data_IF_989983736923
#
_entry.id   IF_989983736923
#
_cell.length_a   1.000
_cell.length_b   1.000
_cell.length_c   1.000
_cell.angle_alpha   90.00
_cell.angle_beta   90.00
_cell.angle_gamma   90.00
#
_symmetry.space_group_name_H-M   'P 1'
#
loop_
_entity.id
_entity.type
_entity.pdbx_description
1 polymer ?
#
# COMPACT_ATOMS: atom_id res chain seq x y z
N UNK A 1 0.67 15.94 -40.11
CA UNK A 1 1.85 15.70 -38.95
C UNK A 1 1.18 16.19 -37.91
N UNK A 2 0.93 15.77 -36.78
CA UNK A 2 0.64 16.12 -35.44
C UNK A 2 2.05 16.34 -34.88
N UNK A 3 2.89 17.43 -33.99
CA UNK A 3 3.82 17.44 -33.37
C UNK A 3 4.30 16.12 -32.21
N UNK A 4 5.13 15.33 -32.07
CA UNK A 4 5.08 14.89 -31.02
C UNK A 4 5.16 15.52 -29.48
N UNK A 5 4.45 16.54 -29.05
CA UNK A 5 3.66 16.50 -27.90
C UNK A 5 5.38 15.39 -26.80
N UNK A 6 6.17 16.02 -26.85
CA UNK A 6 7.27 15.46 -26.06
C UNK A 6 6.39 15.30 -24.87
N UNK A 7 6.05 14.39 -23.99
CA UNK A 7 5.60 13.82 -22.51
C UNK A 7 6.53 14.40 -21.99
N UNK A 8 6.52 15.15 -20.75
CA UNK A 8 7.81 15.44 -19.62
C UNK A 8 8.49 14.26 -18.99
N UNK A 9 9.37 13.89 -19.09
CA UNK A 9 10.24 12.55 -19.23
C UNK A 9 10.71 12.72 -17.94
N UNK A 10 9.68 13.26 -16.98
CA UNK A 10 9.87 13.02 -15.45
C UNK A 10 8.80 12.14 -14.81
N UNK A 11 8.43 11.15 -15.32
CA UNK A 11 7.54 10.05 -14.43
C UNK A 11 8.78 9.23 -13.85
N UNK A 12 8.70 8.40 -12.68
CA UNK A 12 9.54 7.43 -12.21
C UNK A 12 8.95 6.16 -12.26
N UNK A 13 8.62 5.54 -13.65
CA UNK A 13 7.70 4.86 -14.75
C UNK A 13 9.03 3.04 -14.40
N UNK A 14 10.20 3.53 -14.67
CA UNK A 14 10.57 2.42 -14.68
C UNK A 14 10.99 2.03 -12.97
N UNK A 15 11.28 2.65 -12.09
CA UNK A 15 11.55 2.00 -10.67
C UNK A 15 10.14 1.58 -10.26
N UNK A 16 8.77 2.37 -10.72
CA UNK A 16 7.62 1.88 -10.08
C UNK A 16 6.98 0.75 -10.86
N UNK A 17 7.44 0.25 -12.42
CA UNK A 17 7.30 -0.91 -12.23
C UNK A 17 8.45 -1.99 -11.74
N UNK A 18 9.94 -1.92 -12.02
CA UNK A 18 10.27 -2.52 -10.81
C UNK A 18 9.66 -3.04 -9.55
N UNK A 19 10.12 -1.78 -8.91
CA UNK A 19 8.71 -2.40 -7.57
C UNK A 19 7.23 -2.88 -7.83
N UNK A 20 6.77 -2.48 -8.99
CA UNK A 20 5.85 -3.75 -8.96
C UNK A 20 5.83 -5.02 -8.99
N UNK A 21 6.93 -5.37 -10.20
CA UNK A 21 7.43 -6.37 -10.54
C UNK A 21 7.87 -7.34 -9.42
N UNK A 22 8.37 -6.39 -8.51
CA UNK A 22 8.79 -7.06 -6.79
C UNK A 22 8.01 -8.00 -6.15
N UNK A 23 6.69 -6.86 -5.98
CA UNK A 23 5.53 -7.08 -5.38
C UNK A 23 4.85 -8.34 -5.63
N UNK A 24 4.71 -7.92 -7.45
CA UNK A 24 3.97 -9.41 -8.22
C UNK A 24 4.50 -10.96 -7.54
N UNK A 25 6.15 -10.28 -8.01
CA UNK A 25 6.35 -11.71 -8.15
C UNK A 25 7.00 -12.30 -6.59
N UNK A 26 6.34 -11.72 -5.49
CA UNK A 26 6.63 -12.27 -3.91
C UNK A 26 5.12 -12.36 -3.87
N UNK A 27 4.11 -12.00 -4.39
CA UNK A 27 2.70 -12.80 -4.49
C UNK A 27 2.58 -13.92 -5.16
N UNK A 28 3.14 -14.05 -6.11
CA UNK A 28 3.58 -15.32 -7.10
C UNK A 28 3.78 -16.14 -6.19
N UNK A 29 5.35 -16.42 -5.65
CA UNK A 29 5.75 -16.91 -4.64
C UNK A 29 4.94 -17.12 -3.57
N UNK A 30 4.14 -16.48 -2.97
CA UNK A 30 3.34 -16.48 -1.71
C UNK A 30 2.49 -17.38 -2.13
N UNK A 31 1.64 -17.45 -3.31
CA UNK A 31 0.52 -18.17 -3.73
C UNK A 31 1.05 -19.96 -3.92
N UNK A 32 2.71 -20.08 -4.58
CA UNK A 32 3.12 -21.40 -4.87
C UNK A 32 3.40 -21.87 -3.32
N UNK A 33 3.14 -21.17 -2.34
CA UNK A 33 3.44 -22.15 -1.01
C UNK A 33 4.98 -21.91 -0.63
N UNK A 34 5.38 -20.60 -1.02
CA UNK A 34 6.77 -20.52 -0.36
C UNK A 34 6.39 -19.75 0.87
N UNK A 35 7.08 -20.35 2.18
CA UNK A 35 7.27 -20.02 3.73
C UNK A 35 7.97 -18.80 3.77
N UNK A 36 7.81 -17.74 4.61
CA UNK A 36 8.42 -16.69 4.88
C UNK A 36 8.30 -15.09 4.11
N UNK A 37 7.66 -15.50 2.95
CA UNK A 37 7.41 -14.29 2.19
C UNK A 37 6.91 -12.74 2.68
N UNK A 38 7.65 -12.26 3.08
CA UNK A 38 7.31 -11.04 3.99
C UNK A 38 7.38 -9.76 2.99
N UNK A 39 6.38 -8.84 2.59
CA UNK A 39 5.99 -7.76 2.04
C UNK A 39 5.44 -6.43 2.81
N UNK A 40 5.60 -4.89 2.56
CA UNK A 40 5.03 -3.80 2.93
C UNK A 40 4.21 -3.67 1.88
N UNK A 41 2.25 -4.05 2.69
CA UNK A 41 1.19 -3.40 1.46
C UNK A 41 0.49 -2.29 2.27
N UNK A 42 -0.39 -1.82 1.68
CA UNK A 42 -1.47 -1.13 2.19
C UNK A 42 -2.26 -1.88 2.16
N UNK A 43 -3.21 -2.32 3.31
CA UNK A 43 -4.01 -3.88 3.63
C UNK A 43 -5.31 -3.25 4.37
N UNK A 44 -6.24 -3.62 4.14
CA UNK A 44 -7.08 -3.29 5.43
C UNK A 44 -6.56 -4.08 6.90
N UNK A 45 -6.10 -3.41 7.85
CA UNK A 45 -5.40 -3.81 9.14
C UNK A 45 -6.65 -2.72 10.34
N UNK A 46 -6.72 -3.78 11.24
CA UNK A 46 -7.07 -2.97 12.48
C UNK A 46 -5.78 -2.79 13.25
N UNK A 47 -4.63 -2.53 12.61
CA UNK A 47 -3.20 -2.45 13.56
C UNK A 47 -3.08 -0.91 14.08
N UNK A 48 -4.04 -0.17 13.47
CA UNK A 48 -4.23 1.44 14.02
C UNK A 48 -5.84 1.43 14.33
N UNK A 49 -6.76 1.73 15.21
CA UNK A 49 -7.79 1.33 15.61
C UNK A 49 -8.38 2.45 14.77
N UNK A 50 -8.33 3.45 14.64
CA UNK A 50 -8.21 5.07 14.07
C UNK A 50 -8.67 4.54 12.42
N UNK A 51 -8.03 4.24 11.75
CA UNK A 51 -8.02 3.89 10.43
C UNK A 51 -8.21 2.61 9.75
N UNK A 52 -9.05 2.64 8.48
CA UNK A 52 -9.39 0.64 8.22
C UNK A 52 -8.47 0.27 7.54
N UNK A 53 -7.59 1.27 6.48
CA UNK A 53 -6.51 1.12 5.95
C UNK A 53 -5.33 1.12 6.09
N UNK A 54 -4.12 0.75 6.31
CA UNK A 54 -3.08 0.70 6.61
C UNK A 54 -1.87 0.07 6.10
N UNK A 55 -0.83 1.01 5.57
CA UNK A 55 0.67 0.10 5.20
C UNK A 55 1.31 -0.61 6.43
N UNK A 56 0.81 -1.85 6.32
CA UNK A 56 2.16 -3.02 7.36
C UNK A 56 2.96 -4.31 7.28
N UNK A 57 3.42 -4.95 7.57
CA UNK A 57 4.42 -5.58 6.75
C UNK A 57 3.27 -7.01 6.89
N UNK A 58 2.97 -7.61 5.58
CA UNK A 58 1.93 -8.76 5.53
C UNK A 58 3.53 -10.28 5.73
N UNK A 59 2.57 -11.06 5.97
CA UNK A 59 3.44 -12.65 5.37
C UNK A 59 2.24 -13.45 4.28
N UNK A 60 2.59 -13.23 3.17
CA UNK A 60 1.94 -13.51 1.68
C UNK A 60 2.08 -15.03 1.90
N UNK A 61 0.69 -15.92 1.55
CA UNK A 61 0.61 -17.50 1.38
C UNK A 61 -0.68 -17.72 0.74
N UNK A 62 -0.59 -18.65 0.37
CA UNK A 62 -1.38 -19.43 -0.23
C UNK A 62 -3.24 -18.65 -1.14
N UNK A 63 -3.49 -18.30 0.04
CA UNK A 63 -4.82 -17.37 -0.24
C UNK A 63 -4.44 -16.32 -0.27
N UNK A 64 -3.31 -15.20 -0.76
CA UNK A 64 -3.07 -13.86 -0.56
C UNK A 64 -1.93 -13.31 1.16
N UNK A 65 -3.14 -12.45 1.59
CA UNK A 65 -2.71 -12.11 3.13
C UNK A 65 -2.82 -13.04 3.86
N UNK A 66 -1.52 -13.56 4.32
CA UNK A 66 -1.82 -14.83 5.57
C UNK A 66 -1.90 -14.50 6.69
N UNK A 67 -1.14 -13.29 7.12
CA UNK A 67 -0.59 -12.63 8.47
C UNK A 67 -0.64 -11.27 8.78
N UNK A 68 -1.11 -9.91 9.09
CA UNK A 68 -0.47 -8.82 9.50
C UNK A 68 -0.14 -8.80 10.34
N UNK A 69 1.32 -8.19 9.97
CA UNK A 69 2.42 -7.92 11.50
C UNK A 69 2.08 -6.38 11.60
N UNK A 70 1.94 -6.21 13.24
CA UNK A 70 2.17 -5.48 13.66
C UNK A 70 2.95 -4.07 13.57
N UNK A 71 2.91 -2.98 13.82
CA UNK A 71 3.71 -1.72 14.22
C UNK A 71 5.12 -2.13 14.69
N UNK A 72 5.25 -2.80 15.74
CA UNK A 72 6.78 -2.91 16.16
C UNK A 72 6.83 -1.96 17.62
N UNK A 73 8.06 -2.46 17.98
CA UNK A 73 8.04 -1.17 19.01
C UNK A 73 8.73 -0.03 18.16
N UNK A 74 8.07 1.60 18.65
CA UNK A 74 8.67 2.65 17.75
C UNK A 74 9.50 3.49 18.80
N UNK A 75 9.86 4.40 18.22
CA UNK A 75 10.94 5.71 18.76
C UNK A 75 9.67 6.75 18.70
N UNK A 76 10.00 7.70 19.76
CA UNK A 76 9.18 8.70 20.14
C UNK A 76 9.10 9.69 19.20
N UNK A 77 10.10 9.45 18.37
CA UNK A 77 10.41 10.34 16.68
C UNK A 77 8.93 9.77 15.66
N UNK A 78 9.24 8.12 15.63
CA UNK A 78 8.26 7.72 14.47
C UNK A 78 6.70 8.00 15.35
N UNK A 79 6.80 7.83 16.59
CA UNK A 79 5.45 7.92 16.63
C UNK A 79 4.42 9.32 16.89
N UNK A 80 5.39 10.21 16.59
CA UNK A 80 4.90 11.47 16.36
C UNK A 80 4.55 11.77 14.83
N UNK A 81 5.36 11.21 14.04
CA UNK A 81 5.26 11.06 12.69
C UNK A 81 3.54 10.23 12.34
N UNK A 82 3.61 9.29 13.04
CA UNK A 82 2.43 8.64 12.69
C UNK A 82 1.15 9.50 13.27
N UNK A 83 1.43 10.02 14.59
CA UNK A 83 -0.04 10.75 15.21
C UNK A 83 -0.01 12.05 14.02
N UNK A 84 0.75 12.43 13.17
CA UNK A 84 0.88 13.56 11.98
C UNK A 84 0.12 13.05 11.30
N UNK A 85 0.10 12.04 10.60
CA UNK A 85 0.07 11.51 9.30
C UNK A 85 -1.51 10.80 9.27
N UNK A 86 -2.07 10.42 10.33
CA UNK A 86 -3.18 9.40 10.63
C UNK A 86 -4.41 10.21 9.86
N UNK A 87 -4.35 11.86 10.55
CA UNK A 87 -5.63 13.03 10.21
C UNK A 87 -5.63 12.80 8.44
N UNK A 88 -4.70 13.19 7.59
CA UNK A 88 -4.10 13.28 6.07
C UNK A 88 -4.65 11.76 5.52
N UNK A 89 -4.60 10.70 6.38
CA UNK A 89 -4.86 9.36 5.87
C UNK A 89 -6.16 9.16 5.92
N UNK A 90 -6.78 9.68 7.33
CA UNK A 90 -8.40 9.35 7.03
C UNK A 90 -9.02 10.10 6.19
N UNK A 91 -8.80 11.33 5.54
CA UNK A 91 -9.15 11.93 4.66
C UNK A 91 -9.02 11.42 3.40
N UNK A 92 -8.07 10.93 3.01
CA UNK A 92 -7.90 10.61 1.80
C UNK A 92 -8.81 9.19 1.70
N UNK A 93 -8.75 8.22 2.69
CA UNK A 93 -9.25 7.32 2.92
C UNK A 93 -10.89 7.52 2.56
N UNK A 94 -11.18 8.37 3.41
CA UNK A 94 -12.85 8.60 3.12
C UNK A 94 -13.38 9.18 1.83
N UNK A 95 -12.24 10.42 0.93
CA UNK A 95 -12.59 10.57 0.01
C UNK A 95 -12.30 9.60 -1.34
N UNK A 96 -11.96 8.45 -0.95
CA UNK A 96 -11.90 7.22 -2.16
C UNK A 96 -13.27 6.51 -1.78
N UNK A 97 -14.22 6.30 -0.51
CA UNK A 97 -14.71 6.19 0.18
C UNK A 97 -16.22 7.01 -0.89
N UNK A 98 -16.12 7.91 -0.48
CA UNK A 98 -17.56 8.55 -0.97
C UNK A 98 -17.33 8.25 -2.19
N UNK A 99 -16.23 8.57 -3.64
CA UNK A 99 -16.07 8.33 -4.61
C UNK A 99 -16.72 7.00 -5.43
N UNK A 100 -16.67 5.62 -4.21
CA UNK A 100 -17.23 4.50 -4.80
C UNK A 100 -18.90 4.41 -4.86
N UNK A 101 -19.77 5.63 -3.39
CA UNK A 101 -20.61 5.60 -2.96
C UNK A 101 -21.26 6.40 -3.40
N UNK A 102 -20.35 7.42 -4.44
CA UNK A 102 -20.90 8.19 -5.50
C UNK A 102 -21.70 7.22 -6.77
N UNK A 103 -23.10 7.28 -7.17
CA UNK A 103 -23.32 6.73 -8.34
C UNK A 103 -22.91 7.24 -9.58
N UNK A 104 -22.06 6.91 -10.13
CA UNK A 104 -21.49 7.28 -11.67
C UNK A 104 -22.60 7.60 -12.54
N UNK A 105 -22.87 8.80 -12.65
CA UNK A 105 -24.52 9.23 -14.15
C UNK A 105 -23.21 9.08 -15.12
#
# INVERSE_FOLDING_TARGET
MRPLVQRPRNRLACCHAYAAARMAESTLLGLNGEPNIYECAFVQSEVVSEVPFFATKVLLGPNGVAKVMGLGEMDAFETAALAAMLPQLKGEIQKGLDFTAAPKA
#
